data_IF_900841171674
#
_entry.id   IF_900841171674
#
_cell.length_a   1.000
_cell.length_b   1.000
_cell.length_c   1.000
_cell.angle_alpha   90.00
_cell.angle_beta   90.00
_cell.angle_gamma   90.00
#
_symmetry.space_group_name_H-M   'P 1'
#
loop_
_entity.id
_entity.type
_entity.pdbx_description
1 polymer ?
#
# COMPACT_ATOMS: atom_id res chain seq x y z
N UNK A 1 19.74 -15.56 16.90
CA UNK A 1 19.70 -14.41 15.42
C UNK A 1 18.57 -14.64 14.61
N UNK A 2 18.85 -15.52 13.38
CA UNK A 2 18.69 -15.62 12.38
C UNK A 2 16.84 -15.70 12.39
N UNK A 3 16.01 -16.16 13.21
CA UNK A 3 14.57 -15.88 13.77
C UNK A 3 14.43 -14.27 13.89
N UNK A 4 14.89 -13.59 14.87
CA UNK A 4 14.10 -12.33 14.95
C UNK A 4 14.39 -11.48 13.63
N UNK A 5 16.22 -11.70 13.28
CA UNK A 5 15.96 -10.94 11.79
C UNK A 5 14.49 -11.27 10.77
N UNK A 6 14.78 -12.56 10.44
CA UNK A 6 13.41 -13.26 9.60
C UNK A 6 11.71 -12.33 10.03
N UNK A 7 11.45 -12.25 11.29
CA UNK A 7 10.47 -12.13 11.87
C UNK A 7 10.62 -10.55 12.06
N UNK A 8 11.71 -9.66 11.77
CA UNK A 8 11.49 -8.25 11.26
C UNK A 8 11.42 -7.69 9.90
N UNK A 9 12.27 -8.43 9.18
CA UNK A 9 11.63 -8.68 7.82
C UNK A 9 10.13 -9.24 7.03
N UNK A 10 9.42 -9.81 8.16
CA UNK A 10 8.46 -10.37 7.75
C UNK A 10 7.09 -9.04 8.27
N UNK A 11 7.33 -8.42 9.64
CA UNK A 11 6.96 -7.11 10.50
C UNK A 11 6.78 -6.24 9.23
N UNK A 12 8.10 -5.66 8.61
CA UNK A 12 8.14 -4.93 7.50
C UNK A 12 7.54 -4.69 6.18
N UNK A 13 7.40 -6.52 6.05
CA UNK A 13 6.49 -6.41 4.81
C UNK A 13 5.04 -6.65 4.96
N UNK A 14 4.34 -6.84 6.40
CA UNK A 14 3.46 -6.71 6.63
C UNK A 14 2.37 -5.52 6.54
N UNK A 15 3.26 -4.08 6.53
CA UNK A 15 2.82 -2.89 6.47
C UNK A 15 3.28 -1.72 5.17
N UNK A 16 2.43 -1.21 4.77
CA UNK A 16 3.30 -0.27 3.81
C UNK A 16 3.20 1.13 4.31
N UNK A 17 4.18 2.15 4.14
CA UNK A 17 3.93 3.42 4.73
C UNK A 17 3.46 4.65 3.37
N UNK A 18 3.38 5.80 3.69
CA UNK A 18 2.84 6.45 2.65
C UNK A 18 3.82 7.01 1.42
N UNK A 19 4.95 6.95 1.93
CA UNK A 19 6.31 6.83 0.64
C UNK A 19 6.26 6.39 -0.29
N UNK A 20 6.06 4.82 -0.05
CA UNK A 20 5.93 3.79 -0.75
C UNK A 20 5.25 4.17 -1.99
N UNK A 21 6.30 3.48 -2.98
CA UNK A 21 5.69 3.79 -4.85
C UNK A 21 3.86 3.18 -4.61
N UNK A 22 3.26 3.41 -5.64
CA UNK A 22 1.72 2.72 -6.00
C UNK A 22 2.28 1.46 -6.04
N UNK A 23 2.78 1.27 -7.17
CA UNK A 23 3.38 -0.02 -8.00
C UNK A 23 4.27 -0.52 -7.22
N UNK A 24 4.58 -0.19 -6.00
CA UNK A 24 5.75 -1.07 -5.74
C UNK A 24 4.49 -1.63 -4.37
N UNK A 25 3.31 -1.10 -4.09
CA UNK A 25 2.40 -1.55 -2.80
C UNK A 25 1.74 -2.18 -3.62
N UNK A 26 1.55 -2.50 -4.93
CA UNK A 26 0.83 -3.01 -5.91
C UNK A 26 1.00 -4.82 -5.79
N UNK A 27 2.73 -4.46 -6.28
CA UNK A 27 3.23 -5.41 -6.03
C UNK A 27 3.58 -6.54 -5.41
N UNK A 28 3.51 -5.70 -4.08
CA UNK A 28 3.99 -6.84 -2.90
C UNK A 28 2.74 -7.20 -2.21
N UNK A 29 1.68 -6.48 -2.49
CA UNK A 29 0.57 -6.62 -1.64
C UNK A 29 -0.96 -6.77 -3.29
N UNK A 30 -0.77 -7.46 -3.87
CA UNK A 30 -1.85 -7.80 -4.98
C UNK A 30 -3.43 -7.89 -4.42
N UNK A 31 -3.31 -8.28 -3.19
CA UNK A 31 -4.62 -8.22 -2.21
C UNK A 31 -5.70 -6.64 -2.03
N UNK A 32 -4.65 -5.69 -2.11
CA UNK A 32 -5.18 -4.37 -1.59
C UNK A 32 -5.46 -3.70 -2.42
N UNK A 33 -5.81 -4.07 -4.27
CA UNK A 33 -5.87 -4.11 -5.33
C UNK A 33 -7.09 -3.11 -4.93
N UNK A 34 -8.23 -4.01 -4.67
CA UNK A 34 -9.60 -3.67 -4.37
C UNK A 34 -9.72 -2.63 -3.49
N UNK A 35 -8.87 -2.54 -2.14
CA UNK A 35 -8.99 -1.83 -1.29
C UNK A 35 -8.83 -0.47 -2.04
N UNK A 36 -7.36 -0.09 -2.78
CA UNK A 36 -7.08 0.95 -3.18
C UNK A 36 -7.93 2.13 -4.04
N UNK A 37 -8.68 0.65 -5.07
CA UNK A 37 -10.19 1.29 -5.65
C UNK A 37 -10.99 1.84 -5.06
N UNK A 38 -11.24 1.26 -4.02
CA UNK A 38 -12.95 1.62 -2.96
C UNK A 38 -11.96 2.60 -2.55
N UNK A 39 -11.29 3.46 -2.25
CA UNK A 39 -10.63 4.66 -1.58
C UNK A 39 -10.08 5.44 -2.70
N UNK A 40 -10.80 5.27 -3.65
CA UNK A 40 -10.44 6.51 -5.06
C UNK A 40 -9.53 6.31 -5.53
N UNK A 41 -8.81 5.65 -6.01
CA UNK A 41 -7.59 5.65 -6.77
C UNK A 41 -7.85 4.34 -7.75
N UNK A 42 -8.75 5.45 -8.77
CA UNK A 42 -9.27 4.31 -9.91
C UNK A 42 -7.97 3.80 -10.93
N UNK A 43 -6.71 4.93 -10.74
CA UNK A 43 -5.84 5.30 -11.90
C UNK A 43 -5.08 4.29 -11.49
N UNK A 44 -4.62 3.33 -11.00
CA UNK A 44 -3.63 2.28 -10.51
C UNK A 44 -3.03 1.66 -11.86
N UNK A 45 -3.52 1.48 -12.79
CA UNK A 45 -2.93 0.80 -13.99
C UNK A 45 -2.06 2.21 -14.76
N UNK A 46 -2.33 2.99 -14.26
CA UNK A 46 -1.63 4.85 -15.40
C UNK A 46 0.18 4.52 -14.58
N UNK A 47 0.77 4.71 -15.69
CA UNK A 47 2.47 4.49 -15.86
C UNK A 47 2.57 5.68 -14.96
N UNK A 48 2.36 6.48 -14.82
CA UNK A 48 2.41 8.14 -13.58
C UNK A 48 2.06 7.78 -12.80
N UNK A 49 0.87 6.90 -12.03
CA UNK A 49 0.51 6.69 -10.62
C UNK A 49 1.27 5.41 -9.95
N UNK A 50 1.70 4.84 -11.20
CA UNK A 50 2.84 3.91 -10.36
C UNK A 50 4.01 4.41 -10.60
N UNK A 51 4.83 5.45 -10.58
CA UNK A 51 6.19 6.11 -10.19
C UNK A 51 5.56 6.73 -8.82
N UNK A 52 4.15 7.30 -8.89
CA UNK A 52 4.16 8.06 -7.43
C UNK A 52 3.94 7.33 -6.17
N UNK A 53 4.49 8.70 -5.14
CA UNK A 53 4.47 7.67 -3.92
C UNK A 53 2.75 7.79 -3.61
N UNK A 54 2.40 6.70 -2.52
CA UNK A 54 0.76 6.84 -1.74
C UNK A 54 0.56 8.25 -1.75
N UNK A 55 1.21 9.40 -0.92
CA UNK A 55 1.02 10.17 -0.39
C UNK A 55 0.61 11.46 -1.97
N UNK A 56 2.13 11.14 -2.78
CA UNK A 56 1.54 12.15 -4.09
C UNK A 56 0.06 11.89 -5.12
N UNK A 57 -0.10 10.76 -4.93
CA UNK A 57 -1.20 9.71 -5.82
C UNK A 57 -2.53 9.92 -4.93
N UNK A 58 -2.46 9.84 -3.94
CA UNK A 58 -3.61 10.54 -3.21
C UNK A 58 -4.03 12.29 -2.85
N UNK A 59 -2.75 13.00 -2.87
CA UNK A 59 -2.97 14.59 -3.35
C UNK A 59 -3.42 14.50 -4.90
N UNK A 60 -3.08 14.04 -5.44
CA UNK A 60 -3.36 14.84 -7.22
C UNK A 60 -5.21 14.55 -7.19
N UNK A 61 -5.36 13.26 -6.30
CA UNK A 61 -6.82 13.03 -6.58
C UNK A 61 -7.82 13.78 -4.77
N UNK A 62 -7.65 14.63 -4.29
CA UNK A 62 -7.93 15.50 -3.36
C UNK A 62 -8.31 14.30 -1.78
N UNK A 63 -7.29 13.02 -1.95
CA UNK A 63 -7.55 11.97 -0.73
C UNK A 63 -6.67 12.21 0.25
N UNK A 64 -7.56 11.94 1.51
CA UNK A 64 -6.33 11.86 2.55
C UNK A 64 -5.55 10.77 2.73
N UNK A 65 -4.04 10.60 2.60
CA UNK A 65 -3.21 9.76 2.08
C UNK A 65 -3.24 8.69 3.38
N UNK A 66 -3.11 9.38 4.81
CA UNK A 66 -3.32 9.09 6.20
C UNK A 66 -4.40 7.71 6.10
N UNK A 67 -5.20 7.86 5.64
CA UNK A 67 -6.99 7.37 5.57
C UNK A 67 -6.04 5.89 4.85
N UNK A 68 -6.19 6.27 3.48
CA UNK A 68 -5.52 5.62 2.39
C UNK A 68 -4.56 4.33 3.05
N UNK A 69 -3.60 5.08 3.44
CA UNK A 69 -2.61 3.81 3.93
C UNK A 69 -2.91 3.57 4.98
N UNK A 70 -4.37 3.40 5.60
CA UNK A 70 -4.73 2.82 6.62
C UNK A 70 -5.75 1.91 6.54
N UNK A 71 -6.17 2.16 5.68
CA UNK A 71 -7.37 1.13 4.97
C UNK A 71 -6.25 -0.04 4.18
N UNK A 72 -5.27 0.40 3.23
CA UNK A 72 -4.52 -0.87 2.92
C UNK A 72 -4.02 -1.66 4.09
N UNK A 73 -3.28 -1.21 5.16
CA UNK A 73 -2.77 -1.77 6.13
C UNK A 73 -3.32 -2.97 6.88
N UNK A 74 -5.03 -2.24 6.97
CA UNK A 74 -5.91 -2.94 7.48
C UNK A 74 -5.93 -4.45 6.53
N UNK A 75 -6.59 -3.95 5.15
CA UNK A 75 -6.80 -5.16 4.54
C UNK A 75 -5.86 -6.52 4.19
N UNK A 76 -3.75 -5.73 3.98
CA UNK A 76 -2.99 -7.13 4.45
C UNK A 76 -2.78 -7.56 5.91
N UNK A 77 -3.45 -7.48 6.89
CA UNK A 77 -3.52 -7.90 7.78
C UNK A 77 -4.83 -8.53 8.06
N UNK A 78 -6.01 -8.30 7.71
CA UNK A 78 -6.79 -9.02 7.45
C UNK A 78 -7.31 -10.07 6.58
N UNK A 79 -6.26 -10.42 5.60
CA UNK A 79 -6.14 -11.66 4.56
C UNK A 79 -5.37 -12.62 5.21
N UNK A 80 -4.56 -12.21 6.20
CA UNK A 80 -3.50 -13.35 6.76
C UNK A 80 -3.60 -14.58 7.36
N UNK A 81 -5.46 -15.12 7.38
CA UNK A 81 -6.06 -16.04 7.74
C UNK A 81 -5.68 -17.08 6.62
#
# INVERSE_FOLDING_TARGET
MLKSILNKFEAMNNTVTPDMLVGDIVRLHPEVVDTLLANGMHCLGCPSSQQESLTNACMVHGLDPEQVTKAVNVAIQAKKQ
#
